data_IF_934224659760
#
_entry.id   IF_934224659760
#
_cell.length_a   1.000
_cell.length_b   1.000
_cell.length_c   1.000
_cell.angle_alpha   90.00
_cell.angle_beta   90.00
_cell.angle_gamma   90.00
#
_symmetry.space_group_name_H-M   'P 1'
#
loop_
_entity.id
_entity.type
_entity.pdbx_description
1 polymer ?
#
# COMPACT_ATOMS: atom_id res chain seq x y z
N UNK A 1 13.26 8.21 3.62
CA UNK A 1 14.10 8.58 4.91
C UNK A 1 15.06 9.32 4.02
N UNK A 2 15.78 10.63 4.26
CA UNK A 2 16.89 10.73 3.85
C UNK A 2 17.87 11.60 5.13
N UNK A 3 18.96 11.06 5.33
CA UNK A 3 19.75 11.65 6.48
C UNK A 3 20.98 12.21 5.51
N UNK A 4 22.28 12.69 6.16
CA UNK A 4 22.74 14.20 6.07
C UNK A 4 24.10 13.17 4.67
N UNK A 5 24.69 11.66 5.10
CA UNK A 5 25.82 11.13 4.49
C UNK A 5 24.32 10.88 2.70
N UNK A 6 23.71 10.84 2.18
CA UNK A 6 22.81 10.32 1.73
C UNK A 6 23.03 11.45 0.34
N UNK A 7 23.25 10.99 -0.73
CA UNK A 7 23.12 11.49 -2.30
C UNK A 7 21.85 11.53 -2.99
N UNK A 8 21.37 13.04 -3.23
CA UNK A 8 20.61 13.17 -4.18
C UNK A 8 20.47 13.57 -5.25
N UNK A 9 20.10 13.08 -6.24
CA UNK A 9 20.37 13.76 -7.75
C UNK A 9 18.97 14.02 -8.44
N UNK A 10 19.42 14.95 -9.53
CA UNK A 10 17.99 15.71 -10.56
C UNK A 10 18.31 15.67 -11.84
N UNK A 11 17.50 15.53 -12.45
CA UNK A 11 17.24 16.01 -14.02
C UNK A 11 16.60 16.49 -14.30
N UNK A 12 16.68 17.88 -14.83
CA UNK A 12 15.06 18.73 -15.26
C UNK A 12 15.27 18.56 -16.65
N UNK A 13 14.66 18.51 -17.71
CA UNK A 13 14.51 18.62 -18.89
C UNK A 13 13.22 18.77 -19.41
N UNK A 14 12.86 19.07 -21.19
CA UNK A 14 11.97 19.41 -21.94
C UNK A 14 11.82 17.86 -22.04
N UNK A 15 10.30 17.65 -22.33
CA UNK A 15 9.51 16.25 -22.64
C UNK A 15 9.76 15.84 -24.02
N UNK A 16 9.86 16.98 -24.39
CA UNK A 16 10.15 16.66 -26.00
C UNK A 16 11.79 15.91 -26.79
N UNK A 17 12.13 16.21 -25.42
CA UNK A 17 14.31 16.15 -25.17
C UNK A 17 14.17 14.37 -25.15
N UNK A 18 13.17 13.46 -24.61
CA UNK A 18 12.98 11.83 -24.25
C UNK A 18 11.23 11.44 -24.88
N UNK A 19 11.01 11.89 -26.39
CA UNK A 19 10.33 11.26 -26.90
C UNK A 19 10.35 9.63 -26.75
N UNK A 20 8.88 9.25 -25.93
CA UNK A 20 8.69 7.97 -25.81
C UNK A 20 8.12 7.44 -25.04
N UNK A 21 7.70 6.37 -24.44
CA UNK A 21 7.12 5.99 -23.27
C UNK A 21 7.61 6.36 -22.00
N UNK A 22 7.32 6.85 -20.90
CA UNK A 22 7.41 7.38 -19.76
C UNK A 22 8.42 5.87 -18.77
N UNK A 23 7.75 4.66 -19.20
CA UNK A 23 9.17 3.51 -18.26
C UNK A 23 10.30 3.70 -19.22
N UNK A 24 10.51 3.48 -20.62
CA UNK A 24 11.33 3.53 -20.99
C UNK A 24 12.31 4.90 -20.85
N UNK A 25 11.85 5.85 -20.57
CA UNK A 25 12.51 6.87 -19.94
C UNK A 25 13.07 6.71 -18.75
N UNK A 26 12.18 6.61 -17.70
CA UNK A 26 12.66 6.07 -16.24
C UNK A 26 13.66 4.83 -16.75
N UNK A 27 13.56 3.78 -17.24
CA UNK A 27 14.81 2.84 -17.65
C UNK A 27 16.17 3.40 -17.97
N UNK A 28 16.02 4.12 -18.93
CA UNK A 28 17.26 5.06 -19.52
C UNK A 28 18.10 5.80 -18.72
N UNK A 29 17.46 6.53 -17.78
CA UNK A 29 17.90 7.20 -16.59
C UNK A 29 18.82 6.89 -15.45
N UNK A 30 17.63 5.66 -15.05
CA UNK A 30 18.07 4.46 -13.95
C UNK A 30 19.38 4.23 -14.33
N UNK A 31 19.50 3.63 -15.84
CA UNK A 31 20.84 3.12 -16.06
C UNK A 31 21.94 3.96 -15.89
N UNK A 32 21.62 5.22 -16.52
CA UNK A 32 22.84 5.91 -16.19
C UNK A 32 23.19 6.02 -14.78
N UNK A 33 22.43 6.33 -13.51
CA UNK A 33 22.97 5.88 -12.32
C UNK A 33 23.54 4.75 -12.38
N UNK A 34 22.79 3.29 -13.15
CA UNK A 34 23.69 2.19 -12.55
C UNK A 34 24.98 1.99 -13.03
N UNK A 35 25.32 2.82 -14.38
CA UNK A 35 26.76 2.78 -15.24
C UNK A 35 27.42 3.39 -14.17
N UNK A 36 26.96 4.59 -13.32
CA UNK A 36 27.99 5.12 -12.58
C UNK A 36 28.67 4.36 -11.55
N UNK A 37 27.41 3.70 -10.87
CA UNK A 37 27.61 2.68 -9.56
C UNK A 37 28.51 1.98 -10.50
N UNK A 38 27.87 0.82 -11.05
CA UNK A 38 29.53 0.25 -11.93
C UNK A 38 30.67 0.77 -12.05
N UNK A 39 30.73 1.72 -12.17
CA UNK A 39 32.00 2.25 -12.59
C UNK A 39 32.95 2.43 -10.85
N UNK A 40 32.14 2.63 -9.75
CA UNK A 40 32.42 2.16 -8.04
C UNK A 40 32.29 0.88 -7.57
N UNK A 41 32.53 -0.12 -8.32
CA UNK A 41 32.74 -1.33 -8.97
C UNK A 41 30.96 -2.25 -8.24
N UNK A 42 30.14 -1.62 -8.25
CA UNK A 42 28.93 -2.40 -7.89
C UNK A 42 28.40 -3.09 -9.15
N UNK A 43 27.52 -4.17 -8.89
CA UNK A 43 26.60 -4.78 -9.72
C UNK A 43 25.54 -4.39 -9.72
N UNK A 44 25.56 -2.81 -10.07
CA UNK A 44 23.98 -2.17 -10.06
C UNK A 44 23.27 -2.57 -11.31
N UNK A 45 21.72 -2.58 -10.82
CA UNK A 45 20.85 -2.77 -12.14
C UNK A 45 19.68 -1.77 -11.95
N UNK A 46 18.80 -1.48 -12.72
CA UNK A 46 17.63 -0.95 -12.98
C UNK A 46 16.57 -2.04 -12.65
N UNK A 47 15.91 -1.85 -11.52
CA UNK A 47 14.68 -2.59 -10.93
C UNK A 47 13.48 -2.16 -11.32
N UNK A 48 12.66 -2.49 -12.50
CA UNK A 48 11.50 -2.16 -12.09
C UNK A 48 10.52 -1.46 -11.01
N UNK A 49 9.60 -0.67 -10.73
CA UNK A 49 9.17 0.35 -11.73
C UNK A 49 10.01 1.89 -11.48
N UNK A 50 10.66 1.93 -10.50
CA UNK A 50 11.75 2.91 -10.17
C UNK A 50 13.18 2.81 -8.86
N UNK A 51 13.65 1.74 -9.31
CA UNK A 51 14.12 1.38 -7.75
C UNK A 51 15.70 0.87 -9.08
N UNK A 52 16.70 1.49 -8.26
CA UNK A 52 18.18 0.77 -8.29
C UNK A 52 18.25 -0.26 -7.57
N UNK A 53 19.09 -1.76 -8.00
CA UNK A 53 19.31 -2.59 -6.96
C UNK A 53 20.45 -3.42 -7.45
N UNK A 54 21.56 -3.76 -5.96
CA UNK A 54 22.57 -4.25 -6.25
C UNK A 54 22.40 -5.40 -5.32
N UNK A 55 22.19 -7.43 -6.05
CA UNK A 55 22.49 -8.05 -5.87
C UNK A 55 20.83 -8.37 -5.10
N UNK A 56 19.99 -7.96 -5.77
CA UNK A 56 18.41 -7.68 -5.60
C UNK A 56 18.08 -7.17 -4.25
N UNK A 57 19.16 -5.94 -3.57
CA UNK A 57 18.71 -5.30 -2.67
C UNK A 57 18.45 -3.74 -2.54
N UNK A 58 17.29 -3.33 -2.52
CA UNK A 58 17.52 -1.76 -3.21
C UNK A 58 18.49 -0.66 -2.53
N UNK A 59 19.19 -0.07 -3.08
CA UNK A 59 19.87 0.68 -2.91
C UNK A 59 20.10 2.14 -3.43
N UNK A 60 18.99 2.55 -4.53
CA UNK A 60 18.37 3.55 -4.89
C UNK A 60 16.84 3.79 -5.45
N UNK A 61 16.11 4.79 -5.19
CA UNK A 61 14.59 4.94 -5.06
C UNK A 61 14.71 5.96 -5.91
N UNK A 62 14.17 5.94 -6.89
CA UNK A 62 13.67 6.75 -7.87
C UNK A 62 12.09 7.30 -8.07
N UNK A 63 11.86 8.61 -9.06
CA UNK A 63 10.64 9.22 -9.34
C UNK A 63 10.73 10.31 -9.99
N UNK A 64 9.64 10.23 -11.12
CA UNK A 64 9.27 11.56 -12.27
C UNK A 64 8.31 12.33 -11.60
N UNK A 65 8.21 13.69 -12.28
CA UNK A 65 7.30 14.60 -12.04
C UNK A 65 7.00 14.80 -13.50
N UNK A 66 5.65 15.41 -13.67
CA UNK A 66 5.90 15.91 -15.47
C UNK A 66 5.08 17.12 -14.81
N UNK A 67 5.11 18.40 -15.22
CA UNK A 67 4.37 19.84 -15.54
C UNK A 67 4.28 20.16 -16.64
N UNK A 68 3.15 20.44 -17.79
CA UNK A 68 3.31 20.78 -18.58
C UNK A 68 4.48 20.22 -19.65
N UNK A 69 4.82 20.72 -20.40
CA UNK A 69 6.22 20.55 -21.06
C UNK A 69 7.61 19.92 -20.41
N UNK A 70 7.66 20.61 -19.07
CA UNK A 70 8.52 19.98 -18.52
C UNK A 70 8.69 18.70 -17.62
N UNK A 71 9.69 17.72 -17.58
CA UNK A 71 10.00 16.49 -16.79
C UNK A 71 11.12 16.94 -15.69
N UNK A 72 10.36 16.95 -14.16
CA UNK A 72 11.46 16.62 -13.28
C UNK A 72 11.86 14.95 -13.10
N UNK A 73 13.11 14.22 -13.05
CA UNK A 73 13.39 12.97 -12.45
C UNK A 73 13.86 13.30 -11.33
N UNK A 74 14.08 12.56 -10.41
CA UNK A 74 14.82 12.46 -9.10
C UNK A 74 15.27 10.68 -8.71
N UNK A 75 16.67 10.66 -8.18
CA UNK A 75 16.76 9.63 -7.24
C UNK A 75 17.37 10.03 -6.27
N UNK A 76 17.50 8.91 -4.77
CA UNK A 76 18.70 8.70 -4.10
C UNK A 76 19.53 8.08 -4.26
N UNK A 77 20.26 8.16 -3.30
CA UNK A 77 21.50 6.47 -3.25
C UNK A 77 21.80 6.89 -1.82
N UNK A 78 21.91 6.10 -1.22
CA UNK A 78 22.10 5.21 -0.11
C UNK A 78 23.49 4.96 0.41
N UNK A 79 24.20 5.58 0.52
CA UNK A 79 25.78 5.81 0.74
C UNK A 79 26.30 4.91 1.73
N UNK A 80 25.43 5.58 3.20
CA UNK A 80 25.68 5.21 4.76
C UNK A 80 24.22 6.02 5.22
N UNK A 81 23.44 5.13 6.08
CA UNK A 81 22.64 5.36 6.85
C UNK A 81 22.02 4.98 7.97
N UNK A 82 21.26 5.72 8.98
CA UNK A 82 21.09 5.26 10.52
C UNK A 82 19.88 3.90 10.05
N UNK A 83 20.12 2.66 9.72
CA UNK A 83 18.69 1.48 10.30
C UNK A 83 17.74 2.17 10.52
N UNK A 84 18.39 1.75 12.63
CA UNK A 84 17.42 1.92 13.40
C UNK A 84 16.61 3.57 12.96
N UNK A 85 16.85 4.57 12.63
CA UNK A 85 16.23 6.12 12.41
C UNK A 85 15.25 5.85 11.02
N UNK A 86 15.83 4.95 9.91
CA UNK A 86 15.25 4.69 8.95
C UNK A 86 13.98 4.19 9.69
N UNK A 87 13.62 2.79 10.25
CA UNK A 87 12.68 2.29 10.48
C UNK A 87 11.43 3.07 11.54
N UNK A 88 12.23 3.80 12.60
CA UNK A 88 11.62 5.10 13.25
C UNK A 88 10.74 6.12 12.50
N UNK A 89 11.60 6.68 11.56
CA UNK A 89 10.76 7.64 10.47
C UNK A 89 9.93 7.10 9.82
N UNK A 90 9.99 5.53 9.46
CA UNK A 90 8.93 5.38 8.27
C UNK A 90 7.74 4.92 9.24
N UNK A 91 8.04 4.73 10.66
CA UNK A 91 6.75 4.29 11.42
C UNK A 91 6.38 3.12 10.94
N UNK A 92 7.50 2.14 10.45
CA UNK A 92 7.48 0.71 10.30
C UNK A 92 7.27 0.38 12.10
N UNK A 93 5.75 -0.13 12.35
CA UNK A 93 5.73 -0.83 13.39
C UNK A 93 6.36 -1.87 13.85
N UNK A 94 7.11 -2.17 15.31
CA UNK A 94 8.48 -2.65 15.91
C UNK A 94 7.72 -2.76 17.42
N UNK A 95 7.84 -4.71 17.48
CA UNK A 95 7.56 -4.96 18.60
C UNK A 95 9.25 -5.10 19.42
N UNK A 96 9.82 -4.00 19.98
CA UNK A 96 11.43 -3.92 20.48
C UNK A 96 12.38 -3.94 19.26
N UNK A 97 12.75 -3.11 18.85
CA UNK A 97 14.25 -3.40 18.16
C UNK A 97 14.94 -4.40 18.40
N UNK A 98 14.55 -5.60 17.52
CA UNK A 98 15.52 -6.68 17.42
C UNK A 98 16.22 -7.00 16.65
N UNK A 99 17.77 -7.40 17.12
CA UNK A 99 18.89 -7.59 15.86
C UNK A 99 17.89 -8.39 14.62
N UNK A 100 16.90 -9.02 14.73
CA UNK A 100 16.12 -9.52 13.20
C UNK A 100 15.54 -8.76 12.59
N UNK A 101 15.05 -7.33 13.16
CA UNK A 101 14.26 -6.47 12.14
C UNK A 101 15.22 -5.80 11.19
N UNK A 102 16.70 -5.53 11.98
CA UNK A 102 17.65 -4.67 11.84
C UNK A 102 18.20 -5.61 10.40
N UNK A 103 18.10 -7.02 10.33
CA UNK A 103 18.56 -7.71 9.66
C UNK A 103 17.53 -8.42 8.55
N UNK A 104 16.17 -8.25 8.76
CA UNK A 104 15.02 -7.96 7.58
C UNK A 104 14.93 -6.56 7.08
N UNK A 105 15.58 -5.52 7.48
CA UNK A 105 15.80 -4.14 6.68
C UNK A 105 17.06 -4.59 5.35
N UNK A 106 18.18 -5.01 5.76
CA UNK A 106 19.56 -5.43 5.44
C UNK A 106 18.93 -6.19 4.21
N UNK A 107 17.91 -7.24 4.20
CA UNK A 107 17.63 -8.06 3.47
C UNK A 107 17.17 -7.68 2.22
N UNK A 108 16.44 -6.26 2.43
CA UNK A 108 16.09 -5.72 1.42
C UNK A 108 16.38 -4.47 0.25
N UNK A 109 17.20 -3.65 1.35
CA UNK A 109 17.84 -2.72 1.24
C UNK A 109 19.54 -3.00 1.10
N UNK A 110 20.34 -1.97 0.59
CA UNK A 110 21.93 -1.74 0.84
C UNK A 110 21.96 -0.45 0.66
N UNK A 111 23.06 0.05 1.06
CA UNK A 111 24.18 1.17 0.64
C UNK A 111 25.97 0.79 0.26
N UNK A 112 26.27 2.01 -0.21
CA UNK A 112 28.08 2.01 -1.05
C UNK A 112 28.62 1.84 0.21
N UNK A 113 28.51 1.68 1.21
CA UNK A 113 29.40 1.40 2.71
C UNK A 113 29.40 -0.01 2.32
N UNK A 114 28.16 -0.96 2.66
CA UNK A 114 27.90 -2.27 2.88
C UNK A 114 28.84 -3.04 1.78
N UNK A 115 28.31 -2.68 0.52
CA UNK A 115 28.65 -2.85 -0.78
C UNK A 115 30.21 -3.42 -1.16
N UNK A 116 31.00 -1.73 -0.58
CA UNK A 116 32.23 -1.56 -1.00
C UNK A 116 33.11 -2.18 0.01
N UNK A 117 32.64 -1.85 1.44
CA UNK A 117 32.99 -2.02 2.89
C UNK A 117 34.10 -0.99 3.02
N UNK A 118 33.84 -0.20 2.27
CA UNK A 118 34.11 1.58 2.66
C UNK A 118 33.19 2.62 2.11
N UNK A 119 33.27 3.54 2.37
CA UNK A 119 32.27 4.78 2.01
C UNK A 119 33.67 5.79 1.23
N UNK A 120 33.36 5.79 -0.44
CA UNK A 120 34.05 6.52 -0.99
C UNK A 120 33.66 8.06 -0.65
N UNK A 121 34.80 9.12 -1.25
CA UNK A 121 34.37 10.72 -0.80
C UNK A 121 33.50 11.23 -1.45
N UNK A 122 32.25 11.64 -0.97
CA UNK A 122 31.48 12.67 -1.89
C UNK A 122 31.57 12.92 -3.46
N UNK A 123 32.52 13.54 -3.68
CA UNK A 123 33.27 13.70 -5.00
C UNK A 123 33.73 13.22 -5.79
N UNK A 124 33.98 11.39 -5.09
CA UNK A 124 33.68 10.12 -6.09
C UNK A 124 32.68 9.73 -6.47
N UNK A 125 32.16 9.76 -5.13
CA UNK A 125 30.47 8.77 -5.68
C UNK A 125 30.12 10.10 -6.71
N UNK A 126 29.68 11.61 -6.55
CA UNK A 126 29.21 12.38 -7.88
C UNK A 126 29.98 12.28 -9.08
N UNK A 127 31.06 12.40 -9.37
CA UNK A 127 31.86 12.44 -10.26
C UNK A 127 31.29 10.93 -11.01
N UNK A 128 31.42 9.54 -10.58
CA UNK A 128 31.35 8.33 -10.95
C UNK A 128 29.31 8.30 -11.33
N UNK A 129 28.54 9.10 -11.04
CA UNK A 129 27.21 8.99 -11.27
C UNK A 129 27.12 9.91 -12.68
N UNK A 130 27.75 11.50 -12.68
CA UNK A 130 28.25 12.38 -13.65
C UNK A 130 28.95 12.01 -15.07
N UNK A 131 29.28 10.77 -14.74
CA UNK A 131 30.13 9.92 -15.58
C UNK A 131 29.40 9.09 -16.15
N UNK A 132 28.36 8.08 -15.44
CA UNK A 132 27.41 7.23 -16.02
C UNK A 132 26.32 7.99 -16.94
N UNK A 133 25.74 9.23 -15.97
CA UNK A 133 24.73 10.04 -17.27
C UNK A 133 25.34 10.18 -18.47
N UNK A 134 26.71 11.21 -18.30
CA UNK A 134 27.48 11.66 -19.40
C UNK A 134 27.50 10.65 -20.68
N UNK A 135 28.12 9.42 -20.25
CA UNK A 135 28.01 7.96 -21.15
C UNK A 135 26.44 7.80 -22.02
N UNK A 136 25.82 7.73 -20.81
CA UNK A 136 24.21 7.77 -21.48
C UNK A 136 23.88 8.32 -22.27
N UNK A 137 23.69 9.50 -21.91
CA UNK A 137 23.18 10.76 -22.92
C UNK A 137 24.13 11.29 -23.73
N UNK A 138 25.55 10.88 -24.03
CA UNK A 138 25.98 11.41 -24.97
C UNK A 138 26.27 12.92 -24.65
N UNK A 139 26.61 13.20 -23.25
CA UNK A 139 26.36 14.60 -22.91
C UNK A 139 27.42 14.97 -22.00
N UNK A 140 27.90 16.26 -21.87
CA UNK A 140 29.20 16.93 -21.06
C UNK A 140 28.29 17.38 -19.97
N UNK A 141 28.85 17.70 -18.81
CA UNK A 141 28.39 18.58 -17.94
C UNK A 141 28.81 19.59 -17.97
N UNK A 142 28.54 21.07 -17.40
CA UNK A 142 29.02 22.03 -16.91
C UNK A 142 28.70 22.70 -15.69
N UNK A 143 29.62 22.88 -15.01
CA UNK A 143 29.17 23.48 -13.77
C UNK A 143 28.67 24.85 -13.44
N UNK A 144 27.30 24.76 -13.07
CA UNK A 144 26.59 25.83 -13.08
C UNK A 144 26.22 26.73 -11.63
N UNK A 145 26.31 27.55 -11.30
CA UNK A 145 25.71 28.47 -10.47
C UNK A 145 24.21 28.53 -10.62
N UNK A 146 23.29 29.07 -9.12
CA UNK A 146 22.37 29.26 -9.58
C UNK A 146 21.99 30.93 -9.51
N UNK A 147 20.95 31.22 -10.70
CA UNK A 147 20.89 32.46 -10.76
C UNK A 147 19.93 33.52 -10.01
N UNK A 148 20.21 34.93 -10.11
CA UNK A 148 19.65 35.65 -9.42
C UNK A 148 18.06 35.58 -9.03
N UNK A 149 17.43 34.70 -10.10
CA UNK A 149 16.12 34.38 -10.51
C UNK A 149 15.85 32.98 -9.36
N UNK A 150 16.83 32.35 -9.78
CA UNK A 150 16.58 30.84 -8.81
C UNK A 150 17.12 31.01 -7.51
N UNK A 151 18.37 31.70 -6.85
CA UNK A 151 18.13 32.24 -5.59
C UNK A 151 16.77 32.57 -4.85
N UNK A 152 16.25 33.79 -5.65
CA UNK A 152 14.92 34.28 -5.09
C UNK A 152 13.67 33.34 -4.66
N UNK A 153 13.47 32.40 -6.11
CA UNK A 153 12.79 31.68 -5.80
C UNK A 153 12.69 30.23 -4.81
N UNK A 154 14.14 30.07 -4.67
CA UNK A 154 14.51 28.79 -3.73
C UNK A 154 14.13 29.52 -2.18
N UNK A 155 14.72 30.87 -2.05
CA UNK A 155 14.48 31.54 -0.56
C UNK A 155 12.87 31.64 -0.65
N UNK A 156 11.83 31.94 -1.58
CA UNK A 156 10.58 32.58 -1.35
C UNK A 156 10.13 31.14 -1.02
N UNK A 157 10.08 29.80 -2.19
CA UNK A 157 9.56 28.62 -1.86
C UNK A 157 10.16 27.72 -0.59
N UNK A 158 11.08 27.67 0.02
CA UNK A 158 11.65 27.22 1.20
C UNK A 158 10.72 27.22 2.51
N UNK A 159 10.28 28.30 2.71
CA UNK A 159 9.31 28.64 3.73
C UNK A 159 8.00 27.91 3.14
N UNK A 160 7.39 28.11 2.14
CA UNK A 160 6.33 26.98 1.77
C UNK A 160 6.41 25.84 1.83
N UNK A 161 7.42 25.18 1.40
CA UNK A 161 7.36 23.99 1.62
C UNK A 161 7.80 23.36 3.12
N UNK A 162 8.44 24.46 3.54
CA UNK A 162 8.99 23.61 5.22
C UNK A 162 7.48 24.03 6.12
N UNK A 163 6.25 24.87 5.66
CA UNK A 163 5.23 25.03 6.44
C UNK A 163 4.41 23.57 6.43
N UNK A 164 3.72 23.70 8.18
CA UNK A 164 3.15 22.42 8.21
C UNK A 164 1.76 22.27 7.57
N UNK A 165 1.33 23.29 6.74
CA UNK A 165 0.50 22.79 5.69
C UNK A 165 0.76 22.50 4.79
N UNK A 166 1.91 22.43 4.20
CA UNK A 166 2.47 22.03 3.25
C UNK A 166 2.60 20.26 3.59
N UNK A 167 3.57 20.19 4.36
CA UNK A 167 4.05 18.72 5.02
C UNK A 167 2.89 18.08 5.08
N UNK A 168 2.09 18.50 6.30
CA UNK A 168 1.01 17.50 6.33
C UNK A 168 -0.27 17.62 5.70
N UNK A 169 -0.13 18.84 4.36
CA UNK A 169 -1.39 18.76 3.80
C UNK A 169 -2.57 19.55 3.97
N UNK A 170 -3.22 19.66 3.45
CA UNK A 170 -4.80 20.23 3.67
C UNK A 170 -5.68 19.05 3.96
N UNK A 171 -5.49 18.12 3.06
CA UNK A 171 -6.33 16.74 3.03
C UNK A 171 -6.72 16.10 4.20
N UNK A 172 -7.91 16.66 5.04
CA UNK A 172 -8.35 16.38 6.34
C UNK A 172 -9.11 14.79 6.75
N UNK A 173 -8.84 13.53 6.94
CA UNK A 173 -9.22 12.54 7.41
C UNK A 173 -10.41 12.68 8.09
N UNK A 174 -11.60 12.57 7.81
CA UNK A 174 -13.04 12.83 8.49
C UNK A 174 -13.47 11.67 9.60
N UNK A 175 -14.16 11.52 10.86
CA UNK A 175 -14.92 10.60 10.89
C UNK A 175 -15.64 9.96 10.29
N UNK A 176 -16.55 8.80 10.47
CA UNK A 176 -17.45 8.49 9.71
C UNK A 176 -17.35 8.00 8.29
N UNK A 177 -15.84 7.60 8.33
CA UNK A 177 -15.48 7.32 6.42
C UNK A 177 -15.64 5.84 6.14
N UNK A 178 -16.08 6.16 4.96
CA UNK A 178 -16.08 4.36 4.35
C UNK A 178 -14.96 4.43 3.30
N UNK A 179 -13.94 3.27 3.75
CA UNK A 179 -12.20 3.10 3.17
C UNK A 179 -12.67 1.90 2.44
N UNK A 180 -11.79 1.91 1.15
CA UNK A 180 -11.46 0.85 0.39
C UNK A 180 -9.63 1.13 0.08
N UNK A 181 -9.41 -0.23 0.13
CA UNK A 181 -7.82 -0.29 -0.31
C UNK A 181 -7.93 -1.75 -1.60
N UNK A 182 -7.13 -1.17 -2.64
CA UNK A 182 -7.12 -2.06 -3.44
C UNK A 182 -5.06 -2.07 -3.76
N UNK A 183 -4.17 -2.77 -3.68
CA UNK A 183 -2.84 -3.09 -4.29
C UNK A 183 -3.39 -3.30 -5.60
N UNK A 184 -2.61 -2.54 -6.68
CA UNK A 184 -2.66 -2.34 -8.04
C UNK A 184 -1.52 -2.69 -8.63
N UNK A 185 -1.26 -2.81 -9.99
CA UNK A 185 -0.05 -2.95 -10.53
C UNK A 185 0.73 -1.65 -10.84
N UNK A 186 -0.19 -0.21 -10.53
CA UNK A 186 0.55 0.62 -10.54
C UNK A 186 0.84 1.47 -9.28
N UNK A 187 0.42 0.65 -8.12
CA UNK A 187 0.12 1.07 -6.55
C UNK A 187 -0.72 0.90 -5.91
N UNK A 188 -0.87 0.56 -4.73
CA UNK A 188 -1.93 1.04 -3.95
C UNK A 188 -2.44 2.36 -3.94
N UNK A 189 -4.26 1.86 -3.98
CA UNK A 189 -4.90 3.15 -4.43
C UNK A 189 -6.00 2.91 -2.94
N UNK A 190 -6.11 4.05 -2.32
CA UNK A 190 -7.09 4.12 -1.01
C UNK A 190 -7.85 5.18 -1.92
N UNK A 191 -9.27 4.92 -1.27
CA UNK A 191 -10.38 5.65 -1.32
C UNK A 191 -11.51 5.60 -0.25
N UNK A 192 -11.46 7.23 0.42
CA UNK A 192 -12.00 7.60 1.60
C UNK A 192 -13.47 8.14 1.34
N UNK A 193 -14.74 7.16 1.51
CA UNK A 193 -15.60 8.56 1.41
C UNK A 193 -16.73 8.41 2.76
N UNK A 194 -16.96 9.73 2.38
CA UNK A 194 -18.42 9.96 3.56
C UNK A 194 -19.37 10.37 2.57
N UNK A 195 -20.98 9.54 3.22
CA UNK A 195 -22.00 9.87 2.58
C UNK A 195 -22.74 9.83 3.08
N UNK A 196 -23.38 11.02 2.56
CA UNK A 196 -25.13 11.76 3.25
C UNK A 196 -26.14 10.40 2.96
N UNK A 197 -26.36 9.82 4.01
CA UNK A 197 -27.44 8.59 3.68
C UNK A 197 -28.94 9.29 3.44
N UNK A 198 -29.38 10.81 3.91
CA UNK A 198 -30.80 10.76 3.62
C UNK A 198 -30.79 11.50 2.25
N UNK A 199 -29.42 12.58 1.87
CA UNK A 199 -29.73 12.87 0.81
C UNK A 199 -29.34 11.53 -0.70
N UNK A 200 -28.45 10.55 -0.04
CA UNK A 200 -28.17 9.58 -0.73
C UNK A 200 -26.93 9.85 -1.97
N UNK A 201 -26.11 10.77 -1.29
CA UNK A 201 -24.68 11.70 -2.32
C UNK A 201 -23.97 11.39 -1.54
N UNK A 202 -22.77 11.68 -2.28
CA UNK A 202 -20.89 11.70 -1.60
C UNK A 202 -21.21 12.76 -0.90
N UNK A 203 -20.29 13.00 0.25
CA UNK A 203 -20.34 14.41 0.87
C UNK A 203 -18.90 14.84 0.63
N UNK A 204 -18.35 13.68 0.69
CA UNK A 204 -16.93 13.94 1.25
C UNK A 204 -16.13 12.90 -0.05
N UNK A 205 -15.28 12.85 -0.98
CA UNK A 205 -14.12 12.10 -1.33
C UNK A 205 -13.06 12.47 -1.10
N UNK A 206 -12.29 11.53 -0.58
CA UNK A 206 -10.18 11.25 -0.42
C UNK A 206 -10.05 10.27 -1.24
N UNK A 207 -8.96 10.14 -2.53
CA UNK A 207 -7.81 9.51 -3.00
C UNK A 207 -6.61 9.39 -2.93
N UNK A 208 -6.24 8.63 -2.17
CA UNK A 208 -4.75 8.31 -1.86
C UNK A 208 -4.13 7.58 -2.39
N UNK A 209 -2.79 7.23 -2.05
CA UNK A 209 -2.23 6.01 -2.50
C UNK A 209 -0.76 6.61 -3.13
N UNK A 210 0.00 5.15 -3.33
CA UNK A 210 1.42 5.43 -4.38
C UNK A 210 1.44 4.98 -5.76
N UNK A 211 0.41 5.47 -6.52
CA UNK A 211 0.33 5.22 -7.51
C UNK A 211 0.70 6.71 -8.57
N UNK A 212 1.15 6.60 -9.58
CA UNK A 212 1.46 7.87 -10.11
C UNK A 212 0.29 8.29 -11.20
N UNK A 213 -0.19 9.34 -11.38
CA UNK A 213 -1.04 9.66 -12.33
C UNK A 213 -0.71 11.28 -12.92
N UNK A 214 -1.17 11.19 -14.39
CA UNK A 214 -0.96 12.50 -15.14
C UNK A 214 -2.02 13.10 -15.60
N UNK A 215 -2.81 14.04 -15.56
CA UNK A 215 -2.42 15.68 -14.88
C UNK A 215 -2.07 15.31 -13.36
N UNK A 216 -1.46 15.46 -12.73
CA UNK A 216 -1.40 15.18 -10.85
C UNK A 216 -2.42 16.21 -10.49
N UNK A 217 -2.96 17.00 -11.02
CA UNK A 217 -4.17 18.21 -10.30
C UNK A 217 -5.59 17.08 -10.83
N UNK A 218 -5.70 16.19 -11.31
CA UNK A 218 -6.61 15.49 -11.88
C UNK A 218 -7.78 14.54 -11.15
N UNK A 219 -6.45 13.99 -10.39
CA UNK A 219 -6.91 13.79 -8.36
C UNK A 219 -8.55 14.84 -7.83
N UNK A 220 -7.65 16.03 -7.55
CA UNK A 220 -8.33 17.03 -6.69
C UNK A 220 -9.71 17.48 -7.58
N UNK A 221 -9.41 17.20 -8.99
CA UNK A 221 -10.44 17.40 -9.97
C UNK A 221 -11.66 16.24 -9.95
N UNK A 222 -11.48 15.26 -9.80
CA UNK A 222 -11.92 13.99 -9.37
C UNK A 222 -12.71 13.94 -8.25
N UNK A 223 -12.39 14.45 -7.11
CA UNK A 223 -12.45 14.29 -6.01
C UNK A 223 -13.52 15.59 -5.57
N UNK A 224 -13.29 16.40 -6.37
CA UNK A 224 -14.45 17.65 -6.29
C UNK A 224 -15.56 17.11 -7.00
N UNK A 225 -15.50 16.62 -8.61
CA UNK A 225 -16.80 15.75 -8.91
C UNK A 225 -17.18 14.72 -8.44
N UNK A 226 -16.79 14.41 -7.46
CA UNK A 226 -17.40 12.86 -6.75
C UNK A 226 -18.14 13.90 -5.99
N UNK A 227 -17.83 14.96 -5.29
CA UNK A 227 -18.97 15.93 -4.06
C UNK A 227 -19.68 16.12 -4.63
N UNK A 228 -20.63 16.03 -3.80
CA UNK A 228 -22.24 15.96 -3.93
C UNK A 228 -22.43 14.82 -5.09
N UNK A 229 -22.21 13.82 -5.59
CA UNK A 229 -22.20 12.96 -6.76
C UNK A 229 -23.37 12.02 -6.29
N UNK A 230 -23.97 11.17 -6.58
CA UNK A 230 -25.13 10.12 -6.96
C UNK A 230 -24.52 8.99 -6.30
N UNK A 231 -24.80 8.30 -4.77
CA UNK A 231 -24.14 6.83 -4.19
C UNK A 231 -24.48 6.15 -5.18
N UNK A 232 -25.59 6.03 -6.50
CA UNK A 232 -25.56 4.99 -7.56
C UNK A 232 -24.28 4.49 -8.24
N UNK A 233 -24.14 2.73 -7.78
CA UNK A 233 -22.41 2.29 -8.30
C UNK A 233 -22.32 2.35 -9.81
N UNK A 234 -23.63 3.01 -10.46
CA UNK A 234 -23.45 2.42 -11.94
C UNK A 234 -23.07 4.34 -12.27
N UNK A 235 -23.55 5.30 -12.04
CA UNK A 235 -23.53 6.22 -12.09
C UNK A 235 -21.83 6.70 -11.50
N UNK A 236 -21.45 6.20 -10.92
CA UNK A 236 -20.14 6.76 -10.09
C UNK A 236 -19.66 5.94 -11.32
N UNK A 237 -19.74 5.26 -11.57
CA UNK A 237 -18.44 4.42 -12.53
C UNK A 237 -18.67 4.76 -13.85
N UNK A 238 -19.51 4.76 -14.32
CA UNK A 238 -19.56 6.00 -15.73
C UNK A 238 -19.15 7.09 -15.85
N UNK A 239 -19.54 8.12 -14.39
CA UNK A 239 -18.91 9.28 -14.36
C UNK A 239 -17.27 9.47 -13.83
N UNK A 240 -16.69 8.85 -13.47
CA UNK A 240 -15.00 8.46 -13.18
C UNK A 240 -14.79 8.18 -14.28
N UNK A 241 -14.91 6.94 -14.99
CA UNK A 241 -14.87 6.68 -16.69
C UNK A 241 -14.58 7.66 -17.77
N UNK A 242 -15.76 8.55 -17.86
CA UNK A 242 -15.79 9.44 -18.69
C UNK A 242 -14.71 11.22 -18.05
N UNK A 243 -14.78 11.25 -17.33
CA UNK A 243 -14.02 12.21 -16.52
C UNK A 243 -12.39 11.86 -17.03
N UNK A 244 -12.10 10.69 -16.52
CA UNK A 244 -10.76 10.31 -16.69
C UNK A 244 -10.44 10.07 -18.47
N UNK A 245 -11.62 9.62 -19.36
CA UNK A 245 -11.16 9.87 -20.85
C UNK A 245 -11.15 11.11 -21.48
N UNK A 246 -12.22 11.85 -20.50
CA UNK A 246 -12.51 13.32 -21.53
C UNK A 246 -11.10 14.33 -20.97
N UNK A 247 -10.89 13.93 -19.75
CA UNK A 247 -9.38 14.81 -19.39
C UNK A 247 -7.68 14.36 -19.49
N UNK A 248 -8.35 12.82 -20.26
CA UNK A 248 -6.87 12.08 -20.70
C UNK A 248 -5.97 11.78 -20.14
N UNK A 249 -6.74 11.46 -18.85
CA UNK A 249 -6.05 10.88 -17.51
C UNK A 249 -4.94 9.62 -17.65
N UNK A 250 -3.59 9.46 -17.02
CA UNK A 250 -3.17 8.25 -17.31
C UNK A 250 -3.00 7.69 -15.77
N UNK A 251 -3.07 6.73 -15.70
CA UNK A 251 -2.87 6.26 -14.49
C UNK A 251 -1.88 5.31 -14.59
N UNK A 252 -0.55 5.47 -14.29
CA UNK A 252 0.35 4.39 -14.85
C UNK A 252 0.56 2.65 -13.95
N UNK A 253 0.07 1.91 -15.05
CA UNK A 253 0.00 0.80 -14.55
C UNK A 253 -1.62 0.18 -13.78
N UNK A 254 -2.69 1.37 -14.04
CA UNK A 254 -3.70 1.04 -13.37
C UNK A 254 -4.80 1.26 -14.94
N UNK A 255 -5.65 0.71 -15.17
CA UNK A 255 -6.96 0.78 -15.94
C UNK A 255 -7.77 1.30 -15.64
N UNK A 256 -8.41 2.37 -16.48
CA UNK A 256 -9.47 3.09 -15.62
C UNK A 256 -10.59 2.14 -14.99
N UNK A 257 -10.97 1.22 -16.12
CA UNK A 257 -11.93 0.89 -15.12
C UNK A 257 -11.80 -0.08 -13.52
N UNK A 258 -10.44 -0.35 -13.56
CA UNK A 258 -9.71 -1.03 -12.13
C UNK A 258 -10.18 0.20 -10.93
N UNK A 259 -9.59 1.67 -11.13
CA UNK A 259 -9.49 2.80 -10.63
C UNK A 259 -11.21 3.27 -10.25
N UNK A 260 -11.85 3.04 -11.57
CA UNK A 260 -13.35 3.41 -11.12
C UNK A 260 -13.72 2.25 -10.41
N UNK A 261 -13.70 0.89 -10.39
CA UNK A 261 -14.60 0.01 -9.26
C UNK A 261 -14.18 -0.05 -8.02
N UNK A 262 -12.46 0.67 -7.53
CA UNK A 262 -11.83 1.03 -6.42
C UNK A 262 -12.84 1.85 -5.65
N UNK A 263 -13.37 2.97 -6.30
CA UNK A 263 -14.19 3.98 -5.94
C UNK A 263 -15.65 3.68 -5.69
N UNK A 264 -16.20 2.80 -6.40
CA UNK A 264 -17.26 1.87 -6.53
C UNK A 264 -17.81 1.29 -5.43
N UNK A 265 -16.40 0.28 -5.02
CA UNK A 265 -16.45 -0.36 -3.68
C UNK A 265 -16.81 0.32 -2.81
N UNK A 266 -16.11 1.46 -2.19
CA UNK A 266 -16.01 2.25 -1.75
C UNK A 266 -17.50 2.78 -1.27
N UNK A 267 -18.22 3.16 -2.63
CA UNK A 267 -18.91 3.67 -1.83
C UNK A 267 -20.64 2.12 -1.86
N UNK A 268 -20.29 1.35 -2.51
CA UNK A 268 -20.90 0.24 -2.29
C UNK A 268 -20.88 -0.34 -0.65
N UNK A 269 -20.29 0.01 0.19
CA UNK A 269 -19.85 -0.36 2.00
C UNK A 269 -21.07 0.67 2.11
N UNK A 270 -21.67 1.76 1.82
CA UNK A 270 -22.79 2.35 1.83
C UNK A 270 -24.21 1.48 2.62
N UNK A 271 -24.20 0.07 1.83
CA UNK A 271 -25.53 -0.73 2.08
C UNK A 271 -24.96 -1.74 2.84
N UNK A 272 -23.92 -1.87 3.65
CA UNK A 272 -23.62 -2.20 5.04
C UNK A 272 -24.04 -1.22 6.14
N UNK A 273 -24.59 0.17 6.30
CA UNK A 273 -25.25 0.87 6.64
C UNK A 273 -26.52 0.61 7.30
N UNK A 274 -27.14 0.21 5.70
CA UNK A 274 -28.40 -0.41 5.76
C UNK A 274 -29.05 -1.14 6.82
N UNK A 275 -27.51 -2.15 6.66
CA UNK A 275 -28.01 -3.49 7.56
C UNK A 275 -27.45 -2.91 8.94
N UNK A 276 -27.03 -1.63 9.63
CA UNK A 276 -27.21 -0.99 10.94
C UNK A 276 -25.58 -1.33 11.13
N UNK A 277 -24.62 -1.26 10.64
CA UNK A 277 -23.39 -1.58 10.40
C UNK A 277 -23.01 0.15 10.57
N UNK A 278 -21.80 0.75 11.68
CA UNK A 278 -21.66 1.60 11.41
C UNK A 278 -20.68 1.89 9.82
N UNK A 279 -20.56 3.20 9.54
CA UNK A 279 -19.57 3.53 8.32
C UNK A 279 -17.80 3.19 8.74
N UNK A 280 -17.56 3.24 9.91
CA UNK A 280 -16.23 3.07 10.25
C UNK A 280 -16.15 1.39 10.23
N UNK A 281 -17.51 0.72 11.09
CA UNK A 281 -17.27 -1.30 11.13
C UNK A 281 -17.20 -1.32 9.49
N UNK A 282 -17.94 -0.60 8.54
CA UNK A 282 -18.39 -1.10 7.41
C UNK A 282 -17.08 -0.98 6.68
N UNK A 283 -15.90 0.15 6.92
CA UNK A 283 -14.60 0.22 6.10
C UNK A 283 -13.68 -0.56 6.85
N UNK A 284 -13.95 -1.69 7.87
CA UNK A 284 -13.16 -3.17 8.26
C UNK A 284 -13.49 -4.23 7.51
N UNK A 285 -14.73 -4.10 6.61
CA UNK A 285 -15.28 -5.57 6.20
C UNK A 285 -14.25 -5.35 4.51
N UNK A 286 -13.89 -6.33 4.19
CA UNK A 286 -13.65 -6.64 2.91
C UNK A 286 -14.43 -7.55 2.44
N UNK A 287 -15.16 -8.13 1.05
CA UNK A 287 -15.39 -8.79 0.43
C UNK A 287 -14.43 -9.60 -0.72
N UNK A 288 -14.26 -11.08 -1.03
CA UNK A 288 -14.17 -11.64 -1.99
C UNK A 288 -14.97 -12.28 -2.99
N UNK A 289 -14.72 -12.29 -4.19
CA UNK A 289 -15.34 -12.61 -5.14
C UNK A 289 -17.15 -12.29 -5.28
N UNK A 290 -17.87 -12.60 -3.99
CA UNK A 290 -18.98 -11.50 -4.14
C UNK A 290 -19.55 -10.58 -3.08
N UNK A 291 -20.31 -9.36 -3.35
CA UNK A 291 -20.58 -8.47 -2.55
C UNK A 291 -20.89 -8.68 -1.53
N UNK A 292 -21.29 -8.00 -0.14
CA UNK A 292 -21.76 -8.38 0.97
C UNK A 292 -22.91 -8.46 1.00
N UNK A 293 -24.01 -8.42 0.29
CA UNK A 293 -25.35 -8.99 -0.12
C UNK A 293 -25.43 -10.34 -0.29
N UNK A 294 -24.49 -10.13 -1.32
CA UNK A 294 -24.78 -12.09 -2.17
C UNK A 294 -24.12 -13.18 -1.76
N UNK A 295 -23.57 -12.93 -0.38
CA UNK A 295 -22.60 -14.18 0.47
C UNK A 295 -23.83 -14.13 1.34
N UNK A 296 -24.19 -15.29 1.64
CA UNK A 296 -25.55 -15.73 2.27
C UNK A 296 -25.51 -16.36 3.36
N UNK A 297 -24.60 -18.17 3.44
CA UNK A 297 -24.79 -18.94 3.58
C UNK A 297 -23.04 -19.00 4.71
N UNK A 298 -22.57 -18.38 5.02
CA UNK A 298 -20.89 -19.16 5.21
C UNK A 298 -21.40 -19.90 6.30
N UNK A 299 -20.33 -21.17 5.74
CA UNK A 299 -20.25 -22.08 6.87
C UNK A 299 -18.96 -22.41 7.92
N UNK A 300 -17.87 -21.41 7.84
CA UNK A 300 -16.87 -21.36 8.39
C UNK A 300 -16.19 -20.40 8.82
N UNK A 301 -15.48 -19.93 9.74
CA UNK A 301 -14.98 -18.79 10.25
C UNK A 301 -13.42 -18.76 10.41
N UNK A 302 -12.98 -18.38 9.40
CA UNK A 302 -11.20 -18.66 9.48
C UNK A 302 -10.44 -17.14 10.66
N UNK A 303 -9.65 -18.14 11.23
CA UNK A 303 -9.25 -17.48 12.55
C UNK A 303 -7.39 -17.29 12.27
N UNK A 304 -6.82 -15.93 11.96
CA UNK A 304 -5.67 -15.80 12.15
C UNK A 304 -5.34 -16.57 13.07
N UNK A 305 -3.89 -17.17 13.29
CA UNK A 305 -3.14 -17.88 14.50
C UNK A 305 -2.55 -16.79 15.41
N UNK A 306 -2.41 -15.59 14.89
CA UNK A 306 -1.85 -14.34 15.61
C UNK A 306 -2.75 -13.94 16.50
N UNK A 307 -4.14 -13.65 15.97
CA UNK A 307 -5.00 -13.27 17.02
C UNK A 307 -4.71 -14.56 18.31
N UNK A 308 -4.50 -15.91 18.61
CA UNK A 308 -4.04 -16.87 19.69
C UNK A 308 -2.88 -15.88 20.37
N UNK A 309 -2.89 -16.12 21.76
CA UNK A 309 -1.28 -15.67 22.67
C UNK A 309 -0.22 -16.33 21.92
N UNK A 310 0.80 -15.87 22.26
CA UNK A 310 2.10 -16.37 21.85
C UNK A 310 2.33 -17.85 22.46
N UNK A 311 2.09 -17.77 23.71
CA UNK A 311 2.31 -19.35 24.86
C UNK A 311 0.91 -20.03 24.59
N UNK A 312 0.15 -19.56 24.03
CA UNK A 312 -1.19 -20.66 23.51
C UNK A 312 -0.91 -21.78 22.81
N UNK A 313 -1.16 -23.09 23.61
CA UNK A 313 -1.02 -24.26 23.17
C UNK A 313 -2.13 -24.59 22.05
N UNK A 314 -2.98 -23.57 21.46
CA UNK A 314 -3.53 -24.23 20.33
C UNK A 314 -2.93 -22.83 19.31
N UNK A 315 -2.30 -22.59 19.37
CA UNK A 315 -1.39 -20.93 18.38
C UNK A 315 -1.88 -21.18 17.28
N UNK A 316 -0.95 -22.35 16.64
CA UNK A 316 -0.66 -23.16 15.59
C UNK A 316 -1.54 -24.51 15.49
N UNK A 317 -2.94 -25.00 16.22
CA UNK A 317 -3.27 -26.31 16.15
C UNK A 317 -4.81 -25.58 15.97
N UNK A 318 -5.70 -26.52 15.70
CA UNK A 318 -6.55 -26.24 15.80
C UNK A 318 -7.99 -25.95 17.04
N UNK A 319 -8.43 -25.76 16.97
CA UNK A 319 -9.44 -25.61 18.55
C UNK A 319 -9.27 -24.53 19.62
N UNK A 320 -9.59 -24.60 20.85
CA UNK A 320 -9.64 -23.04 21.38
C UNK A 320 -10.27 -23.43 23.23
N UNK A 321 -9.87 -23.70 24.21
CA UNK A 321 -9.94 -23.42 25.12
C UNK A 321 -11.02 -22.50 25.94
N UNK A 322 -11.22 -21.41 25.24
CA UNK A 322 -12.22 -20.94 25.62
C UNK A 322 -11.43 -20.36 27.15
N UNK A 323 -10.40 -20.22 27.31
CA UNK A 323 -9.76 -19.67 28.62
C UNK A 323 -9.84 -18.37 28.83
N UNK A 324 -10.75 -17.29 28.01
CA UNK A 324 -11.19 -15.58 28.77
C UNK A 324 -9.98 -14.94 28.50
N UNK A 325 -8.69 -15.66 28.39
CA UNK A 325 -7.36 -14.88 28.04
C UNK A 325 -7.32 -14.15 26.53
N UNK A 326 -7.64 -14.32 25.27
CA UNK A 326 -7.72 -13.15 24.28
C UNK A 326 -9.32 -13.52 23.60
N UNK A 327 -9.52 -12.99 22.88
CA UNK A 327 -10.70 -12.90 21.86
C UNK A 327 -11.18 -13.72 21.50
N UNK A 328 -10.16 -15.18 20.67
CA UNK A 328 -10.63 -16.01 20.04
C UNK A 328 -11.37 -17.15 20.76
N UNK A 329 -11.19 -16.83 21.98
CA UNK A 329 -12.06 -17.74 22.64
C UNK A 329 -13.62 -17.29 22.58
N UNK A 330 -14.28 -16.21 22.50
CA UNK A 330 -15.20 -15.72 22.15
C UNK A 330 -15.95 -15.80 20.67
N UNK A 331 -14.61 -15.71 19.70
CA UNK A 331 -14.86 -16.07 17.89
C UNK A 331 -15.77 -17.32 18.00
N UNK A 332 -14.98 -18.43 18.91
CA UNK A 332 -15.39 -19.59 19.18
C UNK A 332 -16.62 -20.14 19.34
N UNK A 333 -17.21 -19.22 20.53
CA UNK A 333 -18.31 -19.23 21.01
C UNK A 333 -19.88 -18.68 19.74
N UNK A 334 -19.52 -17.43 18.85
CA UNK A 334 -19.81 -17.12 18.25
C UNK A 334 -19.86 -17.89 16.82
N UNK A 335 -18.84 -18.98 16.97
CA UNK A 335 -18.60 -19.36 15.33
C UNK A 335 -20.12 -20.91 16.45
N UNK A 336 -19.95 -21.46 17.27
CA UNK A 336 -20.72 -22.47 17.58
C UNK A 336 -22.41 -22.06 17.39
N UNK A 337 -22.77 -20.60 18.09
CA UNK A 337 -24.29 -19.97 18.35
C UNK A 337 -24.64 -20.52 16.25
N UNK A 338 -23.66 -19.70 15.65
CA UNK A 338 -24.27 -19.69 14.05
C UNK A 338 -23.90 -20.97 13.06
N UNK A 339 -23.68 -22.28 13.68
CA UNK A 339 -22.97 -23.04 12.96
C UNK A 339 -22.10 -23.16 12.11
N UNK A 340 -20.67 -22.29 12.78
CA UNK A 340 -19.91 -21.98 11.67
C UNK A 340 -18.70 -23.07 12.12
N UNK A 341 -18.29 -23.72 11.43
CA UNK A 341 -16.62 -24.28 11.63
C UNK A 341 -15.56 -23.44 11.67
N UNK A 342 -15.28 -23.38 12.96
CA UNK A 342 -13.58 -22.34 12.81
C UNK A 342 -12.72 -22.93 12.68
N UNK A 343 -11.67 -22.62 11.63
CA UNK A 343 -10.33 -23.03 11.19
C UNK A 343 -9.20 -22.08 11.65
N UNK A 344 -7.72 -22.35 12.07
CA UNK A 344 -6.96 -21.76 12.57
C UNK A 344 -6.36 -21.16 11.01
N UNK A 345 -5.67 -20.56 10.99
CA UNK A 345 -5.38 -20.38 9.36
C UNK A 345 -3.22 -19.76 10.03
N UNK A 346 -2.74 -20.73 9.57
CA UNK A 346 -1.10 -20.41 10.01
C UNK A 346 -0.06 -19.52 9.12
N UNK A 347 -0.64 -19.77 8.08
CA UNK A 347 0.52 -19.07 6.48
C UNK A 347 -0.46 -18.73 5.48
N UNK A 348 0.13 -18.07 5.03
CA UNK A 348 -0.63 -17.99 3.58
C UNK A 348 -0.73 -19.41 2.65
N UNK A 349 -0.07 -20.19 2.48
CA UNK A 349 -0.12 -20.78 1.51
C UNK A 349 -1.11 -22.16 2.41
N UNK A 350 -1.15 -22.17 4.02
CA UNK A 350 -2.19 -22.85 5.05
C UNK A 350 -3.67 -22.03 4.56
N UNK A 351 -3.91 -21.35 4.10
CA UNK A 351 -5.08 -20.09 3.69
C UNK A 351 -5.66 -20.69 2.84
N UNK A 352 -4.57 -21.45 1.97
CA UNK A 352 -4.84 -21.54 0.20
C UNK A 352 -5.13 -22.84 0.03
N UNK A 353 -4.99 -23.59 1.47
CA UNK A 353 -4.92 -25.15 0.99
C UNK A 353 -6.66 -25.00 2.03
N UNK A 354 -6.78 -24.23 2.93
CA UNK A 354 -8.28 -24.20 3.15
C UNK A 354 -9.52 -23.64 2.35
N UNK A 355 -9.23 -22.92 1.83
CA UNK A 355 -9.72 -21.91 0.45
C UNK A 355 -10.21 -22.69 -0.48
N UNK A 356 -9.02 -23.87 -0.69
CA UNK A 356 -9.67 -25.37 -2.01
C UNK A 356 -10.56 -26.25 -1.02
N UNK A 357 -10.03 -26.63 0.00
CA UNK A 357 -11.11 -27.80 0.84
C UNK A 357 -12.80 -26.72 1.10
N UNK A 358 -12.68 -25.41 1.17
CA UNK A 358 -13.94 -25.07 1.46
C UNK A 358 -14.41 -24.96 -0.09
N UNK A 359 -13.61 -24.31 -0.85
CA UNK A 359 -14.23 -24.46 -2.43
C UNK A 359 -15.19 -25.61 -3.11
N UNK A 360 -14.54 -27.40 -2.81
CA UNK A 360 -14.89 -28.11 -2.41
C UNK A 360 -15.81 -28.81 -2.22
N UNK A 361 -16.16 -28.19 -0.94
CA UNK A 361 -17.63 -28.09 -0.24
C UNK A 361 -18.61 -27.15 -0.67
N UNK A 362 -18.57 -26.18 -1.66
CA UNK A 362 -18.83 -25.59 -2.71
C UNK A 362 -19.93 -24.62 -1.19
N UNK A 363 -18.93 -24.26 -0.25
CA UNK A 363 -19.30 -23.40 0.77
C UNK A 363 -18.44 -21.57 0.92
N UNK A 364 -19.15 -20.52 1.45
CA UNK A 364 -18.70 -19.61 1.66
C UNK A 364 -18.11 -19.49 3.21
N UNK A 365 -17.43 -18.12 3.38
CA UNK A 365 -16.91 -18.56 4.92
C UNK A 365 -16.42 -16.71 5.28
N UNK A 366 -16.63 -16.78 6.31
CA UNK A 366 -16.13 -15.08 7.31
C UNK A 366 -14.55 -15.46 7.49
N UNK A 367 -13.93 -14.40 7.38
CA UNK A 367 -12.58 -14.87 8.29
C UNK A 367 -12.19 -13.37 8.29
N UNK A 368 -11.12 -13.15 9.05
CA UNK A 368 -10.68 -12.19 10.21
C UNK A 368 -8.71 -12.17 9.75
N UNK A 369 -8.91 -10.71 9.48
CA UNK A 369 -7.30 -10.87 8.43
C UNK A 369 -7.09 -8.98 9.17
N UNK A 370 -5.65 -8.86 8.41
CA UNK A 370 -4.89 -7.19 8.68
C UNK A 370 -5.63 -6.79 7.03
N UNK A 371 -5.50 -5.69 6.94
CA UNK A 371 -5.85 -4.42 6.11
C UNK A 371 -4.52 -4.94 4.96
N UNK A 372 -3.06 -4.89 5.26
CA UNK A 372 -2.20 -5.24 4.84
C UNK A 372 -1.99 -6.68 3.90
N UNK A 373 -2.64 -7.67 5.02
CA UNK A 373 -2.59 -9.22 4.49
C UNK A 373 -3.98 -8.96 3.14
N UNK A 374 -4.62 -8.88 3.20
CA UNK A 374 -5.90 -8.44 2.41
C UNK A 374 -5.23 -7.58 0.92
N UNK A 375 -4.87 -7.04 0.82
CA UNK A 375 -4.44 -5.92 -0.19
C UNK A 375 -3.31 -6.75 -0.65
N UNK A 376 -2.69 -7.20 -0.29
CA UNK A 376 -1.08 -8.28 -0.75
C UNK A 376 -2.17 -9.67 -1.55
N UNK A 377 -2.88 -10.05 -0.93
CA UNK A 377 -3.61 -11.61 -1.66
C UNK A 377 -5.06 -11.60 -1.63
N UNK A 378 -5.63 -10.62 -2.02
CA UNK A 378 -6.62 -10.60 -2.80
C UNK A 378 -7.04 -10.87 -3.87
N UNK A 379 -5.91 -10.96 -4.99
CA UNK A 379 -6.19 -11.78 -6.19
C UNK A 379 -5.77 -13.18 -5.79
N UNK A 380 -5.51 -14.02 -5.18
CA UNK A 380 -4.81 -14.87 -4.76
C UNK A 380 -5.67 -15.83 -4.36
N UNK A 381 -6.92 -14.89 -3.02
CA UNK A 381 -7.80 -15.63 -2.91
C UNK A 381 -9.24 -15.31 -4.09
N UNK A 382 -9.38 -14.36 -4.69
CA UNK A 382 -10.38 -14.09 -5.85
C UNK A 382 -9.81 -15.52 -6.68
N UNK A 383 -8.21 -15.82 -7.11
CA UNK A 383 -8.20 -16.54 -7.97
C UNK A 383 -8.63 -18.51 -7.68
N UNK A 384 -8.62 -18.58 -6.37
CA UNK A 384 -9.61 -19.98 -6.08
C UNK A 384 -11.21 -19.82 -6.19
N UNK A 385 -11.66 -18.46 -6.06
CA UNK A 385 -13.22 -18.54 -6.66
C UNK A 385 -13.62 -18.84 -5.27
N UNK A 386 -13.50 -18.53 -3.51
CA UNK A 386 -14.64 -18.93 -3.03
C UNK A 386 -15.09 -17.51 -2.31
N UNK A 387 -16.23 -17.24 -2.69
CA UNK A 387 -16.76 -15.90 -1.59
C UNK A 387 -16.56 -16.04 -0.16
N UNK A 388 -16.22 -14.91 0.12
CA UNK A 388 -15.72 -14.45 1.64
C UNK A 388 -15.73 -12.84 2.51
N UNK A 389 -16.35 -13.12 3.41
CA UNK A 389 -16.40 -12.05 4.08
C UNK A 389 -14.95 -11.64 5.22
N UNK A 390 -14.53 -10.78 4.88
CA UNK A 390 -13.22 -10.64 5.80
C UNK A 390 -13.23 -9.83 6.76
N UNK A 391 -13.06 -9.56 7.96
CA UNK A 391 -13.06 -8.87 8.85
C UNK A 391 -11.52 -8.13 8.87
N UNK A 392 -11.39 -6.86 9.02
CA UNK A 392 -10.26 -6.21 9.35
C UNK A 392 -9.87 -6.81 11.27
N UNK A 393 -8.74 -6.95 11.62
CA UNK A 393 -8.13 -7.01 12.94
C UNK A 393 -6.84 -5.92 13.38
N UNK A 394 -7.27 -5.79 14.68
CA UNK A 394 -6.52 -4.64 15.44
C UNK A 394 -4.85 -5.19 15.54
N UNK A 395 -4.19 -4.06 15.50
CA UNK A 395 -3.01 -3.46 16.11
C UNK A 395 -1.84 -3.92 14.87
N UNK A 396 -0.69 -3.94 14.55
CA UNK A 396 0.67 -3.87 14.39
C UNK A 396 0.47 -5.27 13.61
N UNK A 397 0.51 -5.65 12.26
CA UNK A 397 0.32 -6.62 11.47
C UNK A 397 1.75 -7.18 10.79
N UNK A 398 1.74 -8.49 10.57
CA UNK A 398 3.25 -9.24 10.42
C UNK A 398 3.82 -8.32 9.10
N UNK A 399 2.72 -7.49 8.38
CA UNK A 399 3.61 -6.91 7.13
C UNK A 399 3.84 -5.65 7.66
N UNK A 400 3.11 -4.99 8.39
CA UNK A 400 3.55 -3.40 8.79
C UNK A 400 5.13 -3.53 10.07
N UNK A 401 4.87 -4.83 10.53
CA UNK A 401 6.13 -5.11 11.10
C UNK A 401 7.35 -5.66 10.01
N UNK A 402 7.34 -5.29 8.73
CA UNK A 402 8.06 -6.32 7.75
C UNK A 402 8.53 -8.08 8.44
N UNK A 403 8.19 -8.42 9.26
CA UNK A 403 8.10 -9.97 9.12
C UNK A 403 6.90 -10.83 8.59
N UNK A 404 6.67 -10.33 6.89
CA UNK A 404 6.19 -11.32 6.41
C UNK A 404 6.33 -12.68 6.07
N UNK A 405 7.59 -12.43 6.05
CA UNK A 405 8.94 -14.22 5.96
C UNK A 405 8.45 -14.96 7.43
N UNK A 406 8.53 -14.69 8.53
CA UNK A 406 8.32 -15.11 9.53
C UNK A 406 6.74 -15.69 10.01
N UNK A 407 6.15 -14.37 9.53
CA UNK A 407 4.47 -14.81 9.10
C UNK A 407 4.26 -16.03 8.81
N UNK A 408 4.58 -16.01 7.06
CA UNK A 408 4.38 -17.37 6.35
C UNK A 408 5.02 -18.77 7.04
N UNK A 409 6.14 -18.83 7.88
CA UNK A 409 6.77 -20.05 8.88
C UNK A 409 5.99 -20.14 9.83
N UNK A 410 5.01 -19.01 10.38
CA UNK A 410 3.81 -19.18 11.89
C UNK A 410 4.87 -18.81 12.86
N UNK A 411 6.03 -18.68 13.03
CA UNK A 411 6.71 -18.42 14.00
C UNK A 411 6.30 -16.33 14.24
N UNK A 412 6.12 -15.58 13.88
CA UNK A 412 5.28 -14.22 14.13
C UNK A 412 5.12 -14.28 15.75
N UNK A 413 5.62 -13.69 16.32
CA UNK A 413 5.77 -13.93 17.99
C UNK A 413 4.62 -12.46 18.71
N UNK A 414 3.82 -11.43 17.57
CA UNK A 414 3.03 -10.88 18.05
C UNK A 414 1.91 -11.07 18.23
N UNK A 415 0.79 -10.31 19.33
CA UNK A 415 -0.75 -11.09 19.85
C UNK A 415 -1.67 -9.69 18.60
N UNK A 416 -2.17 -9.87 17.82
CA UNK A 416 -3.36 -8.93 17.19
C UNK A 416 -4.78 -9.46 17.34
N UNK A 417 -5.48 -8.33 17.79
CA UNK A 417 -6.91 -8.75 18.53
C UNK A 417 -8.22 -8.72 17.29
N UNK A 418 -9.18 -10.05 17.38
CA UNK A 418 -10.24 -9.53 16.57
C UNK A 418 -11.26 -8.70 16.90
N UNK A 419 -11.63 -8.25 15.91
CA UNK A 419 -12.59 -6.99 16.53
C UNK A 419 -14.17 -7.93 16.49
N UNK A 420 -14.15 -8.40 17.44
CA UNK A 420 -15.75 -9.75 17.77
C UNK A 420 -16.78 -8.59 17.75
N UNK A 421 -17.01 -7.10 18.30
CA UNK A 421 -17.79 -6.70 18.01
C UNK A 421 -18.67 -6.23 16.61
N UNK A 422 -17.81 -6.33 15.63
CA UNK A 422 -17.88 -6.24 13.79
C UNK A 422 -17.99 -7.69 13.79
N UNK A 423 -17.68 -8.80 14.02
CA UNK A 423 -18.06 -10.52 13.81
C UNK A 423 -19.11 -10.66 14.20
N UNK A 424 -19.44 -10.10 15.61
CA UNK A 424 -20.99 -10.82 15.89
C UNK A 424 -22.18 -9.18 15.20
N UNK A 425 -22.00 -7.61 14.60
CA UNK A 425 -23.00 -7.19 14.03
C UNK A 425 -23.14 -7.78 12.59
N UNK A 426 -21.70 -8.06 12.01
CA UNK A 426 -21.90 -8.61 11.27
C UNK A 426 -22.93 -10.40 10.75
N UNK A 427 -22.97 -11.32 11.60
CA UNK A 427 -23.17 -12.27 11.95
C UNK A 427 -25.04 -11.94 12.33
N UNK A 428 -24.81 -11.76 13.23
CA UNK A 428 -26.82 -11.00 13.66
C UNK A 428 -26.92 -9.95 12.41
N UNK A 429 -26.31 -9.12 12.09
CA UNK A 429 -26.80 -8.31 10.64
C UNK A 429 -27.73 -8.50 9.64
N UNK A 430 -27.42 -9.70 9.52
CA UNK A 430 -27.46 -10.38 8.16
C UNK A 430 -27.52 -12.35 8.08
N UNK A 431 -26.99 -12.67 9.01
CA UNK A 431 -27.07 -14.64 9.39
C UNK A 431 -28.08 -14.88 10.66
N UNK A 432 -28.89 -13.89 11.06
CA UNK A 432 -29.32 -14.63 12.62
C UNK A 432 -30.51 -14.90 11.94
N UNK A 433 -31.06 -16.75 12.33
CA UNK A 433 -31.66 -17.35 12.03
C UNK A 433 -33.16 -16.88 12.67
N UNK A 434 -34.58 -16.16 12.16
CA UNK A 434 -35.26 -16.76 12.35
C UNK A 434 -35.98 -17.40 12.23
#
# INVERSE_FOLDING_TARGET
YFDEPQIGWEIVSKREEFPGNVDALYEKICEGACRGLRNLGLEASYRPKNDIEVRGRKISGTGGAFDGDSFLFQGTLLTDFDVEGMIKSLRIPIEKLKDKEIESVKERVTCLRWELGYLPEEETIKKALMDGFCDTFGIEFKDGELNRWEKRELKSRKEHFSSETWIRGSRQVRKGVLSCLRKTAGGLVRVQLVADMERKRISYALITGDFFLEPRRAIYDLETRLKDHSLVPSEIKKDVMDFLKENRVEIHGIKHDEFARIIVEAARKTRMQKLGLSAEDSSRIFTVCKSFERIERPSYLLIPYCAKLPKCKYRNKEGCLKCGKCNVGEAYRLAGEYSLVPLTVKSFEDLMEKLMMIKKKNAEYIGCCCESFYAKHEEDMRKIGVPGILIDIDNLTCYDLNMAREARLGLFESHTNLKIDILQKVLSSKFDRN
#
